data_IF_357864496588
#
_entry.id   IF_357864496588
#
_cell.length_a   1.000
_cell.length_b   1.000
_cell.length_c   1.000
_cell.angle_alpha   90.00
_cell.angle_beta   90.00
_cell.angle_gamma   90.00
#
_symmetry.space_group_name_H-M   'P 1'
#
loop_
_entity.id
_entity.type
_entity.pdbx_description
1 polymer ?
#
# COMPACT_ATOMS: atom_id res chain seq x y z
N UNK A 1 -6.78 -32.08 -9.66
CA UNK A 1 -6.95 -30.81 -9.11
C UNK A 1 -6.24 -30.82 -7.55
N UNK A 2 -5.04 -30.81 -6.81
CA UNK A 2 -4.98 -31.19 -5.53
C UNK A 2 -4.76 -29.52 -4.94
N UNK A 3 -4.92 -30.02 -3.33
CA UNK A 3 -5.49 -29.25 -2.41
C UNK A 3 -4.34 -28.24 -2.80
N UNK A 4 -3.10 -27.71 -3.11
CA UNK A 4 -2.35 -27.04 -2.98
C UNK A 4 -2.01 -26.56 -4.54
N UNK A 5 -2.95 -26.58 -5.58
CA UNK A 5 -2.15 -26.60 -6.82
C UNK A 5 -2.74 -24.97 -6.95
N UNK A 6 -2.51 -24.87 -7.74
CA UNK A 6 -2.03 -22.73 -7.92
C UNK A 6 -3.28 -22.11 -8.23
N UNK A 7 -4.39 -23.09 -9.19
CA UNK A 7 -5.97 -22.81 -9.74
C UNK A 7 -6.63 -23.11 -8.53
N UNK A 8 -6.53 -23.94 -7.29
CA UNK A 8 -7.45 -24.13 -6.49
C UNK A 8 -7.48 -23.24 -5.66
N UNK A 9 -6.06 -23.36 -4.93
CA UNK A 9 -5.52 -21.96 -4.50
C UNK A 9 -6.12 -20.16 -4.55
N UNK A 10 -5.89 -20.09 -6.00
CA UNK A 10 -6.89 -18.71 -6.32
C UNK A 10 -7.97 -18.92 -6.49
N UNK A 11 -8.56 -19.76 -6.64
CA UNK A 11 -10.35 -19.85 -6.85
C UNK A 11 -10.16 -19.56 -4.75
N UNK A 12 -9.97 -20.54 -4.00
CA UNK A 12 -10.31 -20.33 -2.59
C UNK A 12 -9.93 -18.98 -2.24
N UNK A 13 -8.86 -18.43 -2.55
CA UNK A 13 -8.80 -17.06 -2.19
C UNK A 13 -9.36 -16.00 -2.78
N UNK A 14 -10.58 -16.51 -3.61
CA UNK A 14 -11.56 -15.47 -4.40
C UNK A 14 -12.95 -15.88 -3.47
N UNK A 15 -13.30 -16.66 -2.97
CA UNK A 15 -14.16 -17.34 -2.49
C UNK A 15 -14.02 -16.64 -0.51
N UNK A 16 -13.06 -16.67 -0.29
CA UNK A 16 -13.01 -16.26 1.14
C UNK A 16 -13.11 -14.76 0.92
N UNK A 17 -12.63 -14.02 -0.03
CA UNK A 17 -12.69 -12.50 -0.16
C UNK A 17 -13.92 -11.97 -0.29
N UNK A 18 -14.76 -12.91 -1.40
CA UNK A 18 -16.63 -12.61 -1.11
C UNK A 18 -17.18 -12.31 -0.27
N UNK A 19 -16.53 -13.99 0.22
CA UNK A 19 -17.68 -14.39 1.27
C UNK A 19 -16.99 -12.99 2.95
N UNK A 20 -15.78 -12.68 2.80
CA UNK A 20 -15.48 -11.90 3.94
C UNK A 20 -15.83 -10.33 3.47
N UNK A 21 -16.25 -9.64 2.32
CA UNK A 21 -17.13 -8.84 2.10
C UNK A 21 -18.30 -8.59 1.86
N UNK A 22 -19.33 -9.66 1.96
CA UNK A 22 -20.19 -9.99 2.25
C UNK A 22 -21.06 -9.85 3.57
N UNK A 23 -19.76 -10.20 4.82
CA UNK A 23 -20.11 -9.92 5.91
C UNK A 23 -19.57 -8.08 6.38
N UNK A 24 -18.99 -7.41 5.43
CA UNK A 24 -18.59 -5.89 5.52
C UNK A 24 -19.29 -4.95 5.51
N UNK A 25 -20.45 -4.22 6.77
CA UNK A 25 -21.39 -3.63 6.30
C UNK A 25 -20.54 -2.17 5.73
N UNK A 26 -19.42 -1.95 6.74
CA UNK A 26 -18.88 -0.78 6.54
C UNK A 26 -17.27 -0.73 5.70
N UNK A 27 -16.61 -1.06 4.61
CA UNK A 27 -15.66 -1.26 4.39
C UNK A 27 -14.73 -0.05 4.99
N UNK A 28 -15.11 1.04 4.74
CA UNK A 28 -13.92 2.25 5.01
C UNK A 28 -13.23 1.93 6.23
N UNK A 29 -14.10 1.69 7.58
CA UNK A 29 -13.69 1.01 9.12
C UNK A 29 -13.18 -0.12 8.72
N UNK A 30 -13.56 -1.04 8.30
CA UNK A 30 -12.63 -2.26 7.92
C UNK A 30 -11.36 -1.93 7.16
N UNK A 31 -10.87 -1.36 6.90
CA UNK A 31 -9.67 -0.83 5.75
C UNK A 31 -8.89 0.49 7.02
N UNK A 32 -9.54 0.90 7.75
CA UNK A 32 -8.97 2.19 8.72
C UNK A 32 -7.63 1.74 9.14
N UNK A 33 -7.29 0.57 9.93
CA UNK A 33 -5.76 0.61 10.61
C UNK A 33 -5.18 -0.03 9.37
N UNK A 34 -5.48 -0.88 8.56
CA UNK A 34 -4.37 -0.74 7.53
C UNK A 34 -3.69 0.64 6.92
N UNK A 35 -4.43 1.12 6.66
CA UNK A 35 -4.88 3.04 5.90
C UNK A 35 -3.88 3.70 6.80
N UNK A 36 -4.13 3.76 8.44
CA UNK A 36 -3.56 4.49 9.37
C UNK A 36 -1.89 3.78 9.54
N UNK A 37 -1.92 2.46 9.33
CA UNK A 37 -0.29 2.14 9.40
C UNK A 37 0.53 2.65 8.13
N UNK A 38 -0.20 2.48 7.41
CA UNK A 38 0.96 2.59 5.49
C UNK A 38 1.02 3.70 5.84
N UNK A 39 0.14 4.94 6.35
CA UNK A 39 0.12 6.14 6.43
C UNK A 39 1.59 6.67 7.41
N UNK A 40 1.29 5.92 8.69
CA UNK A 40 2.52 6.03 9.67
C UNK A 40 3.93 5.75 9.61
N UNK A 41 4.41 4.72 8.46
CA UNK A 41 5.42 4.94 8.12
C UNK A 41 6.12 5.86 7.48
N UNK A 42 5.63 6.90 6.99
CA UNK A 42 6.78 7.97 6.32
C UNK A 42 6.71 9.02 7.84
N UNK A 43 5.99 8.90 8.57
CA UNK A 43 6.29 9.64 10.00
C UNK A 43 7.51 9.10 10.67
N UNK A 44 7.53 8.06 10.52
CA UNK A 44 8.53 7.09 11.52
C UNK A 44 10.13 7.12 11.05
N UNK A 45 9.76 6.94 8.91
CA UNK A 45 10.91 7.37 8.46
C UNK A 45 11.54 8.80 8.03
N UNK A 46 10.44 10.13 8.79
CA UNK A 46 11.02 10.98 8.91
C UNK A 46 11.73 11.44 9.92
N UNK A 47 11.35 10.89 11.82
CA UNK A 47 11.81 10.85 12.77
C UNK A 47 13.21 9.63 12.80
N UNK A 48 13.54 8.87 11.50
CA UNK A 48 14.53 8.50 11.53
C UNK A 48 15.66 9.27 10.85
N UNK A 49 14.95 9.88 10.05
CA UNK A 49 16.10 11.17 9.13
C UNK A 49 16.34 12.05 10.22
N UNK A 50 15.49 12.90 10.90
CA UNK A 50 15.64 13.93 11.57
C UNK A 50 15.28 13.95 13.09
N UNK A 51 16.15 13.06 13.76
CA UNK A 51 15.32 12.36 15.11
C UNK A 51 15.66 14.03 16.15
N UNK A 52 15.82 15.09 16.11
CA UNK A 52 15.96 15.92 16.67
C UNK A 52 15.08 17.05 15.92
N UNK A 53 14.36 16.79 15.54
CA UNK A 53 13.23 18.03 14.74
C UNK A 53 11.86 17.61 15.52
N UNK A 54 11.44 19.13 15.62
CA UNK A 54 9.75 19.05 15.73
C UNK A 54 8.90 18.55 15.59
N UNK A 55 7.47 18.23 15.89
CA UNK A 55 6.44 17.76 15.35
C UNK A 55 6.11 18.29 14.25
N UNK A 56 6.28 19.69 14.02
CA UNK A 56 5.49 20.12 13.02
C UNK A 56 6.51 19.93 11.69
N UNK A 57 8.13 20.10 12.07
CA UNK A 57 9.14 19.33 11.17
C UNK A 57 9.14 18.29 10.31
N UNK A 58 8.18 17.35 11.53
CA UNK A 58 8.21 15.72 11.45
C UNK A 58 7.14 15.81 10.13
N UNK A 59 6.12 16.06 10.34
CA UNK A 59 4.41 16.18 9.72
C UNK A 59 5.00 16.75 8.12
N UNK A 60 6.03 17.81 8.51
CA UNK A 60 6.23 18.29 6.61
C UNK A 60 7.46 17.12 6.06
N UNK A 61 8.01 17.01 6.91
CA UNK A 61 9.15 15.80 6.23
C UNK A 61 8.02 14.79 5.77
N UNK A 62 7.56 13.95 6.54
CA UNK A 62 6.84 12.86 6.11
C UNK A 62 5.55 13.26 5.32
N UNK A 63 4.86 14.30 4.80
CA UNK A 63 4.63 14.72 3.77
C UNK A 63 5.20 14.73 2.48
N UNK A 64 5.95 14.59 2.59
CA UNK A 64 6.82 15.32 1.46
C UNK A 64 7.47 13.64 1.17
N UNK A 65 8.18 12.94 1.75
CA UNK A 65 8.39 11.58 2.02
C UNK A 65 6.98 10.79 1.18
N UNK A 66 5.73 11.09 1.53
CA UNK A 66 4.65 10.33 1.16
C UNK A 66 4.92 10.73 -0.73
N UNK A 67 4.66 11.98 -0.76
CA UNK A 67 4.84 12.50 -2.24
C UNK A 67 5.91 11.56 -3.03
N UNK A 68 6.99 11.85 -2.44
CA UNK A 68 7.76 10.75 -3.22
C UNK A 68 7.93 10.15 -3.23
N UNK A 69 7.25 8.78 -2.64
CA UNK A 69 7.04 7.36 -2.73
C UNK A 69 6.21 7.40 -3.53
N UNK A 70 4.86 8.15 -4.25
CA UNK A 70 3.55 8.07 -4.87
C UNK A 70 4.36 8.25 -6.20
N UNK A 71 5.13 9.54 -6.15
CA UNK A 71 6.20 10.16 -7.66
C UNK A 71 6.95 8.73 -8.19
N UNK A 72 7.87 8.45 -7.12
CA UNK A 72 8.71 7.13 -7.62
C UNK A 72 8.09 5.78 -7.99
N UNK A 73 7.04 5.98 -7.90
CA UNK A 73 6.56 4.50 -7.74
C UNK A 73 5.43 4.41 -9.40
N UNK A 74 5.15 5.69 -9.66
CA UNK A 74 4.21 6.36 -10.89
C UNK A 74 5.54 6.61 -11.78
N UNK A 75 6.64 7.01 -11.62
CA UNK A 75 7.49 6.70 -12.90
C UNK A 75 8.39 5.39 -13.30
N UNK A 76 8.11 4.35 -12.41
CA UNK A 76 8.61 2.85 -12.63
C UNK A 76 7.43 2.43 -13.32
N UNK A 77 6.28 3.01 -12.79
CA UNK A 77 4.97 2.31 -13.20
C UNK A 77 4.88 2.64 -15.37
N UNK A 78 5.56 4.03 -15.25
CA UNK A 78 5.13 4.86 -16.49
C UNK A 78 6.49 4.30 -17.44
N UNK A 79 7.85 4.04 -16.60
CA UNK A 79 8.98 3.32 -17.24
C UNK A 79 8.70 1.90 -17.85
N UNK A 80 8.21 1.08 -17.48
CA UNK A 80 7.22 -0.10 -17.50
C UNK A 80 6.66 -0.22 -18.35
N UNK A 81 5.31 0.67 -18.68
CA UNK A 81 4.78 0.54 -20.13
C UNK A 81 5.44 1.20 -21.23
N UNK A 82 6.38 1.89 -21.06
CA UNK A 82 6.82 2.77 -22.44
C UNK A 82 8.13 1.23 -22.65
N UNK A 83 8.75 0.51 -21.75
CA UNK A 83 9.21 -0.54 -22.36
C UNK A 83 8.31 -1.58 -23.01
N UNK A 84 7.41 -2.11 -22.79
CA UNK A 84 6.55 -3.23 -23.23
C UNK A 84 5.80 -2.62 -24.39
N UNK A 85 5.83 -1.74 -24.62
CA UNK A 85 5.14 -0.65 -26.03
C UNK A 85 5.76 -0.86 -27.27
N UNK A 86 7.49 -0.85 -26.83
CA UNK A 86 8.83 -1.18 -28.04
C UNK A 86 9.00 -2.39 -28.11
N UNK A 87 8.43 -3.13 -27.55
CA UNK A 87 8.91 -4.79 -27.33
C UNK A 87 7.53 -5.37 -28.21
#
# INVERSE_FOLDING_TARGET
MGPKDPEVRTMRARLAAHASWANTLDPTSRTAKARAAANARFERQAREKHPSATNEQIARVAEHLRRAHYAALGLKSAQKRAKNRAA
#
